data_IF_254336697757
#
_entry.id   IF_254336697757
#
_cell.length_a   1.000
_cell.length_b   1.000
_cell.length_c   1.000
_cell.angle_alpha   90.00
_cell.angle_beta   90.00
_cell.angle_gamma   90.00
#
_symmetry.space_group_name_H-M   'P 1'
#
loop_
_entity.id
_entity.type
_entity.pdbx_description
1 polymer ?
#
# COMPACT_ATOMS: atom_id res chain seq x y z
N UNK A 1 -9.66 -13.56 15.20
CA UNK A 1 -8.09 -13.91 15.41
C UNK A 1 -7.23 -13.51 14.90
N UNK A 2 -7.28 -14.11 13.68
CA UNK A 2 -5.98 -13.65 12.95
C UNK A 2 -6.13 -12.44 12.51
N UNK A 3 -7.22 -11.89 11.97
CA UNK A 3 -7.54 -10.28 11.63
C UNK A 3 -7.20 -9.47 12.93
N UNK A 4 -7.75 -9.38 13.83
CA UNK A 4 -7.50 -8.70 14.74
C UNK A 4 -6.19 -8.72 15.53
N UNK A 5 -5.36 -9.85 15.19
CA UNK A 5 -3.41 -9.74 15.59
C UNK A 5 -3.41 -8.67 14.69
N UNK A 6 -3.60 -9.29 13.25
CA UNK A 6 -3.03 -8.25 12.47
C UNK A 6 -3.44 -6.48 12.34
N UNK A 7 -4.32 -6.61 13.36
CA UNK A 7 -4.71 -5.08 13.09
C UNK A 7 -4.49 -4.57 14.51
N UNK A 8 -4.08 -4.86 15.05
CA UNK A 8 -2.84 -4.95 16.65
C UNK A 8 -4.16 -4.81 17.62
N UNK A 9 -5.39 -5.32 17.76
CA UNK A 9 -6.74 -5.20 18.44
C UNK A 9 -7.29 -6.34 18.65
N UNK A 10 -7.93 -5.92 19.95
CA UNK A 10 -8.62 -7.47 21.02
C UNK A 10 -9.37 -7.60 20.13
N UNK A 11 -10.19 -8.77 20.10
CA UNK A 11 -11.32 -9.23 19.59
C UNK A 11 -12.84 -8.61 20.10
N UNK A 12 -12.94 -8.15 21.23
CA UNK A 12 -13.78 -7.72 22.04
C UNK A 12 -13.92 -6.37 21.47
N UNK A 13 -12.88 -5.56 21.37
CA UNK A 13 -13.22 -4.27 21.70
C UNK A 13 -13.24 -4.20 19.39
N UNK A 14 -13.10 -5.22 18.60
CA UNK A 14 -13.80 -4.81 17.73
C UNK A 14 -15.00 -5.37 17.26
N UNK A 15 -15.85 -5.89 18.36
CA UNK A 15 -17.14 -6.44 18.04
C UNK A 15 -17.73 -4.91 18.77
N UNK A 16 -17.00 -4.66 20.03
CA UNK A 16 -17.96 -3.52 20.69
C UNK A 16 -18.11 -2.72 20.17
N UNK A 17 -17.75 -1.88 19.14
CA UNK A 17 -17.73 -0.89 18.06
C UNK A 17 -16.82 0.19 19.20
N UNK A 18 -15.92 -0.40 19.45
CA UNK A 18 -14.55 0.27 20.44
C UNK A 18 -14.27 1.15 19.79
N UNK A 19 -13.91 2.08 19.24
CA UNK A 19 -12.89 3.41 18.99
C UNK A 19 -12.82 3.88 20.07
N UNK A 20 -11.32 2.96 21.06
CA UNK A 20 -10.49 4.03 22.15
C UNK A 20 -11.30 4.13 22.93
N UNK A 21 -12.08 3.52 23.99
CA UNK A 21 -12.33 3.62 25.45
C UNK A 21 -11.45 2.65 25.76
N UNK A 22 -10.50 3.00 26.52
CA UNK A 22 -9.94 2.68 27.98
C UNK A 22 -9.28 3.81 27.82
N UNK A 23 -9.51 4.96 29.29
CA UNK A 23 -8.98 6.02 29.29
C UNK A 23 -7.88 6.40 28.68
N UNK A 24 -7.51 6.80 28.14
CA UNK A 24 -6.99 8.09 27.23
C UNK A 24 -7.07 9.50 27.36
N UNK A 25 -6.33 10.42 27.65
CA UNK A 25 -6.07 11.58 27.46
C UNK A 25 -6.49 11.81 25.85
N UNK A 26 -7.40 12.89 25.89
CA UNK A 26 -7.74 13.35 24.31
C UNK A 26 -6.04 13.99 24.33
N UNK A 27 -5.44 13.55 23.60
CA UNK A 27 -3.95 13.92 23.03
C UNK A 27 -4.64 15.01 22.26
N UNK A 28 -4.34 15.99 22.45
CA UNK A 28 -4.80 17.46 21.42
C UNK A 28 -3.72 17.10 19.77
N UNK A 29 -4.13 17.37 19.01
CA UNK A 29 -3.96 17.38 17.76
C UNK A 29 -2.72 17.71 17.73
N UNK A 30 -1.73 16.68 17.73
CA UNK A 30 -0.24 17.13 17.52
C UNK A 30 0.36 18.29 16.76
N UNK A 31 0.99 19.03 17.12
CA UNK A 31 1.50 19.88 16.14
C UNK A 31 2.39 19.50 15.29
N UNK A 32 1.55 20.54 14.04
CA UNK A 32 2.14 19.42 12.57
C UNK A 32 3.55 19.92 12.76
N UNK A 33 4.36 18.83 12.86
CA UNK A 33 6.01 18.60 12.24
C UNK A 33 5.89 19.51 10.94
N UNK A 34 6.56 20.26 10.06
CA UNK A 34 6.61 20.35 8.89
C UNK A 34 6.49 19.65 7.68
N UNK A 35 5.61 18.84 7.40
CA UNK A 35 5.62 17.60 6.81
C UNK A 35 6.47 17.92 5.50
N UNK A 36 6.98 17.22 4.98
CA UNK A 36 7.73 17.28 3.65
C UNK A 36 7.05 17.55 2.58
N UNK A 37 7.64 18.11 1.37
CA UNK A 37 6.48 18.21 0.38
C UNK A 37 6.46 17.05 -1.07
N UNK A 38 5.66 16.99 -0.73
CA UNK A 38 4.70 15.91 -1.74
C UNK A 38 5.18 16.09 -3.06
N UNK A 39 5.75 14.66 -3.31
CA UNK A 39 6.57 14.99 -4.97
C UNK A 39 5.45 14.09 -5.88
N UNK A 40 4.95 14.78 -6.89
CA UNK A 40 3.96 14.49 -7.85
C UNK A 40 4.80 13.33 -8.83
N UNK A 41 3.90 12.42 -9.65
CA UNK A 41 4.71 11.85 -10.79
C UNK A 41 3.56 11.49 -11.43
N UNK A 42 4.23 11.37 -13.05
CA UNK A 42 3.03 11.05 -14.32
C UNK A 42 3.15 9.34 -14.06
N UNK A 43 2.18 9.27 -14.87
CA UNK A 43 2.11 7.55 -15.89
C UNK A 43 3.17 7.35 -16.40
N UNK A 44 3.51 8.38 -17.06
CA UNK A 44 4.63 8.03 -18.65
C UNK A 44 6.24 7.56 -17.26
N UNK A 45 6.24 8.97 -16.42
CA UNK A 45 7.09 8.56 -15.87
C UNK A 45 7.59 7.36 -15.32
N UNK A 46 6.23 6.83 -14.61
CA UNK A 46 6.09 5.52 -13.41
C UNK A 46 6.35 4.59 -14.69
N UNK A 47 5.55 4.43 -15.48
CA UNK A 47 6.22 3.10 -16.71
C UNK A 47 7.77 3.34 -16.79
N UNK A 48 8.14 4.33 -17.50
CA UNK A 48 9.76 4.32 -17.41
C UNK A 48 10.46 3.74 -15.94
N UNK A 49 10.47 4.15 -14.96
CA UNK A 49 10.37 3.45 -13.58
C UNK A 49 10.26 2.35 -13.85
N UNK A 50 8.97 1.51 -14.15
CA UNK A 50 9.19 0.35 -13.80
C UNK A 50 9.70 -1.06 -14.76
N UNK A 51 10.21 0.49 -16.28
CA UNK A 51 10.86 -0.51 -17.43
C UNK A 51 12.32 -0.70 -17.01
N UNK A 52 12.58 0.65 -16.32
CA UNK A 52 14.54 0.16 -16.03
C UNK A 52 14.08 -0.53 -14.25
N UNK A 53 13.36 -0.85 -14.01
CA UNK A 53 13.49 -1.65 -12.70
C UNK A 53 13.88 -3.07 -12.83
N UNK A 54 14.84 -3.56 -12.02
CA UNK A 54 14.85 -5.03 -11.45
C UNK A 54 13.99 -5.84 -11.18
N UNK A 55 13.59 -4.93 -10.13
CA UNK A 55 12.81 -5.92 -8.50
C UNK A 55 11.41 -4.76 -8.58
N UNK A 56 10.49 -5.45 -8.48
CA UNK A 56 9.30 -4.42 -8.46
C UNK A 56 8.18 -5.27 -7.69
N UNK A 57 7.59 -4.73 -6.49
CA UNK A 57 6.78 -5.08 -5.47
C UNK A 57 5.63 -4.30 -5.54
N UNK A 58 4.60 -5.09 -6.02
CA UNK A 58 3.00 -4.25 -6.32
C UNK A 58 2.24 -4.70 -4.96
N UNK A 59 1.93 -3.46 -3.80
CA UNK A 59 0.95 -3.56 -2.61
C UNK A 59 -0.57 -3.42 -3.33
N UNK A 60 -1.19 -4.43 -3.70
CA UNK A 60 -3.01 -3.42 -3.65
C UNK A 60 -3.72 -3.40 -2.39
N UNK A 61 -4.32 -2.46 -2.42
CA UNK A 61 -5.70 -2.00 -1.56
C UNK A 61 -7.09 -1.72 -1.86
N UNK A 62 -7.35 -1.34 -1.16
CA UNK A 62 -8.74 -1.62 -1.45
C UNK A 62 -8.96 -0.60 -2.51
N UNK A 63 -8.60 0.61 -2.85
CA UNK A 63 -8.69 1.13 -3.83
C UNK A 63 -8.74 0.51 -5.66
N UNK A 64 -7.62 -0.50 -5.31
CA UNK A 64 -7.59 -1.29 -6.78
C UNK A 64 -8.88 -2.12 -6.69
N UNK A 65 -9.19 -2.57 -5.64
CA UNK A 65 -10.93 -3.25 -5.68
C UNK A 65 -11.99 -2.62 -6.13
N UNK A 66 -12.03 -1.57 -5.50
CA UNK A 66 -13.07 -0.12 -5.92
C UNK A 66 -13.36 0.01 -7.36
N UNK A 67 -12.10 0.26 -7.85
CA UNK A 67 -11.59 0.81 -9.36
C UNK A 67 -11.93 -0.49 -10.54
N UNK A 68 -11.94 -1.59 -10.06
CA UNK A 68 -11.65 -2.83 -10.65
C UNK A 68 -10.34 -3.09 -11.51
N UNK A 69 -9.66 -2.95 -10.81
CA UNK A 69 -7.98 -1.94 -11.45
C UNK A 69 -7.08 -3.43 -11.64
N UNK A 70 -7.44 -4.50 -10.60
CA UNK A 70 -6.72 -5.72 -11.00
C UNK A 70 -6.54 -6.73 -12.17
N UNK A 71 -7.26 -6.41 -13.31
CA UNK A 71 -6.62 -7.23 -15.08
C UNK A 71 -5.64 -6.34 -15.29
N UNK A 72 -6.44 -4.94 -15.15
CA UNK A 72 -4.88 -3.68 -15.81
C UNK A 72 -3.18 -4.28 -15.46
N UNK A 73 -3.21 -4.22 -13.84
CA UNK A 73 -1.74 -4.81 -13.17
C UNK A 73 -1.65 -6.29 -13.61
N UNK A 74 -1.98 -7.49 -13.95
CA UNK A 74 -1.81 -8.18 -14.23
C UNK A 74 -1.17 -7.88 -15.70
N UNK A 75 -1.83 -7.60 -16.75
CA UNK A 75 -1.01 -6.95 -17.97
C UNK A 75 -0.01 -6.06 -18.16
N UNK A 76 0.30 -5.58 -16.89
CA UNK A 76 1.55 -5.03 -16.81
C UNK A 76 2.40 -5.91 -15.78
N UNK A 77 2.13 -6.92 -14.96
CA UNK A 77 2.67 -7.58 -14.59
C UNK A 77 3.56 -8.54 -15.55
N UNK A 78 2.63 -9.46 -16.46
CA UNK A 78 2.93 -10.19 -17.59
C UNK A 78 4.01 -9.25 -18.98
N UNK A 79 4.03 -8.12 -18.85
CA UNK A 79 4.55 -7.36 -20.09
C UNK A 79 6.21 -6.86 -19.24
N UNK A 80 5.90 -6.51 -17.99
CA UNK A 80 7.47 -6.50 -16.86
C UNK A 80 8.34 -8.28 -16.92
N UNK A 81 7.55 -8.82 -16.54
CA UNK A 81 7.90 -10.44 -16.80
C UNK A 81 8.40 -10.59 -17.98
N UNK A 82 8.30 -10.45 -19.05
CA UNK A 82 8.64 -10.58 -20.32
C UNK A 82 9.52 -9.83 -21.01
N UNK A 83 10.21 -8.72 -20.19
CA UNK A 83 11.04 -8.13 -20.03
C UNK A 83 11.99 -8.30 -18.82
N UNK A 84 12.03 -9.47 -18.57
CA UNK A 84 12.97 -9.96 -17.06
C UNK A 84 12.87 -9.50 -15.92
N UNK A 85 12.36 -8.39 -15.57
CA UNK A 85 11.89 -7.41 -14.40
C UNK A 85 11.09 -8.45 -13.81
N UNK A 86 12.06 -8.82 -12.42
CA UNK A 86 11.12 -9.55 -11.31
C UNK A 86 10.10 -8.62 -10.85
N UNK A 87 8.34 -9.67 -11.08
CA UNK A 87 7.39 -8.73 -10.14
C UNK A 87 6.63 -10.09 -9.04
N UNK A 88 6.22 -8.70 -8.27
CA UNK A 88 6.00 -9.64 -6.77
C UNK A 88 4.83 -8.85 -6.81
N UNK A 89 3.87 -9.50 -5.74
CA UNK A 89 2.71 -8.63 -4.92
C UNK A 89 2.82 -9.35 -3.46
N UNK A 90 2.93 -8.23 -2.57
CA UNK A 90 2.89 -8.09 -0.90
C UNK A 90 1.48 -7.74 -0.48
N UNK A 91 1.38 -8.65 0.08
CA UNK A 91 -0.21 -8.78 0.59
C UNK A 91 -0.31 -8.46 2.03
N UNK A 92 -0.92 -7.46 2.60
CA UNK A 92 -1.28 -7.01 4.05
C UNK A 92 -2.71 -8.29 4.34
N UNK A 93 -2.25 -8.60 5.60
CA UNK A 93 -3.62 -10.01 5.94
C UNK A 93 -4.95 -9.13 6.01
N UNK A 94 -5.14 -7.63 6.30
CA UNK A 94 -6.04 -6.69 6.39
C UNK A 94 -6.23 -5.64 5.06
N UNK A 95 -5.83 -6.03 4.44
CA UNK A 95 -5.90 -5.86 2.40
C UNK A 95 -7.52 -5.67 2.11
N UNK A 96 -8.00 -4.35 2.00
CA UNK A 96 -9.61 -4.73 1.40
C UNK A 96 -10.53 -4.48 2.79
N UNK A 97 -11.53 -5.29 2.58
CA UNK A 97 -12.69 -4.98 3.46
C UNK A 97 -13.19 -6.53 3.71
N UNK A 98 -12.98 -7.68 3.31
CA UNK A 98 -12.62 -9.01 3.91
C UNK A 98 -11.43 -9.80 4.05
N UNK A 99 -11.46 -10.68 4.60
CA UNK A 99 -10.27 -11.92 4.71
C UNK A 99 -10.18 -12.31 3.32
N UNK A 100 -8.16 -12.66 2.84
CA UNK A 100 -7.73 -12.82 1.99
C UNK A 100 -8.54 -11.76 0.47
N UNK A 101 -9.00 -10.51 0.48
CA UNK A 101 -9.80 -9.68 -0.62
C UNK A 101 -9.10 -9.65 -1.50
N UNK A 102 -7.63 -9.19 -1.40
CA UNK A 102 -6.82 -9.41 -2.53
C UNK A 102 -6.14 -10.90 -3.08
N UNK A 103 -6.26 -11.31 -2.32
CA UNK A 103 -5.72 -12.66 -3.11
C UNK A 103 -6.91 -13.27 -3.82
N UNK A 104 -8.22 -13.23 -3.66
CA UNK A 104 -9.49 -13.99 -4.33
C UNK A 104 -9.19 -12.48 -5.45
N UNK A 105 -9.29 -11.14 -5.54
CA UNK A 105 -9.53 -10.71 -7.01
C UNK A 105 -7.97 -10.91 -7.96
N UNK A 106 -6.71 -11.12 -7.21
CA UNK A 106 -5.27 -11.37 -8.08
C UNK A 106 -5.82 -12.75 -8.44
N UNK A 107 -6.26 -13.55 -7.74
CA UNK A 107 -6.35 -14.98 -8.90
C UNK A 107 -7.69 -15.00 -9.61
N UNK A 108 -8.51 -14.45 -9.65
CA UNK A 108 -9.79 -13.93 -10.63
C UNK A 108 -9.09 -13.33 -12.16
N UNK A 109 -7.87 -11.94 -11.65
CA UNK A 109 -7.31 -11.71 -12.49
C UNK A 109 -6.51 -12.74 -13.24
N UNK A 110 -6.07 -13.96 -12.81
CA UNK A 110 -4.99 -15.08 -12.78
C UNK A 110 -3.38 -15.27 -12.69
N UNK A 111 -3.32 -13.80 -11.45
CA UNK A 111 -2.13 -13.85 -11.41
C UNK A 111 -1.71 -15.12 -10.66
N UNK A 112 -0.15 -15.57 -11.26
CA UNK A 112 0.17 -16.61 -10.22
C UNK A 112 0.08 -16.43 -8.67
N UNK A 113 -0.31 -17.52 -8.21
CA UNK A 113 0.28 -17.42 -6.61
C UNK A 113 2.02 -17.47 -6.29
N UNK A 114 2.96 -18.26 -6.98
CA UNK A 114 3.91 -17.68 -6.25
C UNK A 114 4.84 -16.63 -6.41
N UNK A 115 4.30 -15.61 -7.36
CA UNK A 115 4.31 -13.85 -7.23
C UNK A 115 3.76 -14.00 -6.23
N UNK A 116 2.78 -14.02 -5.38
CA UNK A 116 1.82 -13.46 -4.55
C UNK A 116 2.13 -13.68 -2.90
N UNK A 117 3.07 -12.68 -2.45
CA UNK A 117 3.72 -13.15 -1.21
C UNK A 117 3.26 -12.44 0.67
N UNK A 118 2.13 -12.90 1.41
CA UNK A 118 2.22 -12.71 2.39
C UNK A 118 3.42 -11.19 2.66
N UNK A 119 2.75 -10.52 4.02
CA UNK A 119 3.72 -9.40 4.41
C UNK A 119 4.58 -10.34 5.04
N UNK A 120 4.60 -10.59 5.67
CA UNK A 120 6.33 -11.40 6.61
C UNK A 120 6.75 -11.99 5.69
N UNK A 121 6.72 -12.38 4.62
CA UNK A 121 7.74 -12.91 3.63
C UNK A 121 8.13 -12.06 3.10
N UNK A 122 7.44 -10.97 2.69
CA UNK A 122 8.38 -9.89 2.00
C UNK A 122 9.19 -8.36 2.70
N UNK A 123 8.32 -8.15 3.83
CA UNK A 123 9.07 -7.19 4.11
C UNK A 123 10.71 -6.76 4.77
N UNK A 124 11.23 -8.18 4.75
CA UNK A 124 12.61 -8.06 4.56
C UNK A 124 13.15 -7.89 3.86
N UNK A 125 12.52 -8.27 2.38
CA UNK A 125 13.17 -7.84 0.96
C UNK A 125 13.03 -6.18 0.42
N UNK A 126 12.31 -5.72 1.26
CA UNK A 126 12.13 -4.25 0.43
C UNK A 126 12.96 -3.31 0.47
N UNK A 127 14.56 -3.50 1.56
CA UNK A 127 15.51 -2.48 0.84
C UNK A 127 16.29 -3.11 -0.91
N UNK A 128 16.10 -4.10 -0.63
CA UNK A 128 16.73 -4.42 -2.26
C UNK A 128 15.59 -4.21 -3.50
N UNK A 129 14.46 -3.59 -3.22
CA UNK A 129 13.55 -3.55 -4.24
C UNK A 129 13.13 -2.01 -4.79
N UNK A 130 13.65 -2.08 -6.21
CA UNK A 130 13.84 -0.65 -6.71
C UNK A 130 12.78 -0.16 -6.58
N UNK A 131 11.26 -0.28 -7.32
CA UNK A 131 10.15 0.22 -7.25
C UNK A 131 9.14 -0.19 -6.40
N UNK A 132 8.04 0.47 -5.58
CA UNK A 132 7.18 -0.46 -5.19
C UNK A 132 5.53 0.27 -5.26
N UNK A 133 4.83 -0.29 -5.98
CA UNK A 133 3.83 0.44 -6.45
C UNK A 133 2.63 0.64 -5.61
N UNK A 134 2.09 1.33 -5.10
CA UNK A 134 1.06 1.05 -3.82
C UNK A 134 0.06 1.40 -4.11
N UNK A 135 -1.42 0.66 -4.36
CA UNK A 135 -2.44 0.85 -5.17
C UNK A 135 -3.40 0.77 -4.25
N UNK A 136 -4.03 2.04 -4.13
CA UNK A 136 -5.54 2.29 -3.42
C UNK A 136 -5.21 1.99 -1.72
N UNK A 137 -4.19 1.76 -1.30
CA UNK A 137 -3.53 1.31 0.18
C UNK A 137 -3.26 2.69 1.04
N UNK A 138 -3.34 2.71 2.00
CA UNK A 138 -3.44 3.95 3.10
C UNK A 138 -2.61 3.16 4.47
N UNK A 139 -3.46 2.80 4.86
CA UNK A 139 -3.11 2.47 6.52
C UNK A 139 -2.35 1.11 6.45
N UNK A 140 -2.78 0.74 5.71
CA UNK A 140 -1.56 -0.84 5.63
C UNK A 140 0.01 -0.63 5.37
N UNK A 141 0.43 0.56 5.26
CA UNK A 141 1.69 1.02 4.49
C UNK A 141 1.89 2.25 4.95
N UNK A 142 1.55 2.84 6.39
CA UNK A 142 1.82 3.75 7.28
C UNK A 142 2.53 3.89 8.14
N UNK A 143 4.19 4.12 8.16
CA UNK A 143 5.13 4.65 9.15
C UNK A 143 4.64 4.39 10.62
N UNK A 144 3.57 5.53 10.65
CA UNK A 144 3.17 5.80 12.26
C UNK A 144 2.54 4.36 13.31
N UNK A 145 2.49 3.45 12.16
CA UNK A 145 2.04 2.05 13.04
C UNK A 145 3.36 2.07 13.91
N UNK A 146 4.22 2.29 13.31
CA UNK A 146 5.59 1.82 14.54
C UNK A 146 6.42 3.11 14.94
N UNK A 147 5.81 4.25 14.46
CA UNK A 147 7.35 5.52 15.05
C UNK A 147 6.03 6.72 15.69
N UNK A 148 4.35 5.96 16.01
CA UNK A 148 4.15 7.44 16.62
C UNK A 148 3.00 6.03 17.64
N UNK A 149 3.60 6.17 18.81
CA UNK A 149 2.63 5.64 20.09
C UNK A 149 1.56 6.12 19.99
N UNK A 150 1.54 7.41 19.84
CA UNK A 150 0.15 8.14 20.05
C UNK A 150 -0.84 7.47 18.72
N UNK A 151 -0.29 6.74 17.34
CA UNK A 151 -1.31 6.75 16.76
C UNK A 151 -2.62 5.83 16.98
N UNK A 152 -3.52 5.45 16.59
CA UNK A 152 -4.52 4.93 16.62
C UNK A 152 -4.75 3.08 15.41
N UNK A 153 -3.77 3.66 14.83
CA UNK A 153 -3.14 2.22 14.15
C UNK A 153 -1.35 1.77 14.99
N UNK A 154 -1.00 2.18 16.35
CA UNK A 154 -0.11 2.24 16.62
C UNK A 154 0.12 0.24 17.11
N UNK A 155 1.49 -0.01 16.42
CA UNK A 155 1.63 -1.56 16.87
C UNK A 155 1.09 -2.59 15.21
N UNK A 156 -0.15 -1.62 14.83
CA UNK A 156 -0.15 -2.42 13.59
C UNK A 156 0.78 -2.84 12.77
N UNK A 157 1.23 -4.41 12.08
CA UNK A 157 2.45 -4.73 11.54
C UNK A 157 1.59 -3.82 10.35
N UNK A 158 2.92 -3.21 9.22
CA UNK A 158 2.54 -2.63 8.04
C UNK A 158 3.22 -3.16 7.03
N UNK A 159 3.21 -2.93 5.42
CA UNK A 159 4.19 -3.31 4.52
C UNK A 159 4.80 -1.95 4.86
N UNK A 160 6.40 -1.94 5.22
CA UNK A 160 7.74 -1.05 4.65
C UNK A 160 7.77 -0.57 3.97
N UNK A 161 7.02 -0.40 2.60
CA UNK A 161 7.46 0.39 1.43
C UNK A 161 8.50 1.45 1.47
N UNK A 162 8.60 1.75 2.26
CA UNK A 162 9.50 2.90 2.34
C UNK A 162 10.93 2.78 2.78
N UNK A 163 11.50 1.18 3.02
CA UNK A 163 12.42 0.78 2.68
C UNK A 163 13.01 0.82 1.65
N UNK A 164 12.57 0.83 0.39
CA UNK A 164 12.58 0.61 -1.23
C UNK A 164 13.51 1.90 -1.53
N UNK A 165 13.66 1.63 -2.55
CA UNK A 165 14.26 2.78 -3.44
C UNK A 165 13.37 3.88 -3.80
N UNK A 166 12.72 3.37 -4.47
CA UNK A 166 11.39 4.39 -4.94
C UNK A 166 9.93 3.87 -4.50
N UNK A 167 9.01 4.67 -3.42
CA UNK A 167 7.94 4.06 -3.66
C UNK A 167 6.28 5.32 -4.46
N UNK A 168 6.03 4.49 -4.73
CA UNK A 168 4.84 4.93 -5.66
C UNK A 168 3.47 5.39 -5.22
N UNK A 169 3.08 5.74 -4.91
CA UNK A 169 1.65 5.78 -4.34
C UNK A 169 0.73 6.37 -5.18
N UNK A 170 -0.48 5.19 -5.48
CA UNK A 170 -1.99 5.84 -6.31
C UNK A 170 -2.79 5.64 -5.30
N UNK A 171 -3.58 7.41 -5.56
CA UNK A 171 -4.39 7.70 -5.03
C UNK A 171 -5.24 8.53 -5.54
N UNK A 172 -6.34 9.14 -5.58
CA UNK A 172 -7.34 10.30 -6.13
C UNK A 172 -6.71 11.74 -5.34
N UNK A 173 -6.79 11.53 -4.34
CA UNK A 173 -6.61 12.66 -3.68
C UNK A 173 -5.53 12.75 -2.25
N UNK A 174 -5.13 13.57 -1.39
CA UNK A 174 -4.78 13.53 -0.20
C UNK A 174 -5.91 12.54 1.06
N UNK A 175 -6.63 12.47 0.93
CA UNK A 175 -7.94 12.01 1.86
C UNK A 175 -7.16 10.98 2.40
N UNK A 176 -7.57 11.19 3.84
CA UNK A 176 -7.21 9.41 4.84
C UNK A 176 -7.73 8.51 4.56
N UNK A 177 -6.95 7.69 5.44
CA UNK A 177 -7.49 6.08 4.71
C UNK A 177 -9.08 5.83 5.79
N UNK A 178 -8.79 4.17 6.31
CA UNK A 178 -10.15 4.03 7.13
C UNK A 178 -9.98 4.13 8.78
N UNK A 179 -8.88 4.81 8.79
CA UNK A 179 -8.31 4.65 10.29
C UNK A 179 -8.24 6.14 10.63
N UNK A 180 -8.65 7.32 9.38
CA UNK A 180 -8.93 8.46 9.61
C UNK A 180 -7.73 9.47 9.76
N UNK A 181 -6.56 8.69 9.88
CA UNK A 181 -4.77 9.58 10.08
C UNK A 181 -4.02 10.02 8.71
N UNK A 182 -3.38 10.81 8.92
CA UNK A 182 -2.09 11.12 7.88
C UNK A 182 -1.32 9.99 7.14
N UNK A 183 -0.58 9.97 6.47
CA UNK A 183 0.29 9.13 6.37
C UNK A 183 1.87 9.63 6.11
N UNK A 184 2.78 9.95 7.48
CA UNK A 184 4.18 10.23 6.42
C UNK A 184 4.79 9.71 5.06
N UNK A 185 4.43 8.57 5.06
CA UNK A 185 4.62 8.05 3.70
C UNK A 185 4.71 8.97 2.29
N UNK A 186 3.89 9.96 2.22
CA UNK A 186 3.77 10.59 1.40
C UNK A 186 4.13 11.83 0.74
N UNK A 187 5.44 11.82 2.19
CA UNK A 187 6.14 12.89 2.13
C UNK A 187 7.68 12.26 2.07
N UNK A 188 8.12 10.99 1.92
CA UNK A 188 9.56 10.87 2.08
C UNK A 188 10.28 10.70 1.00
N UNK A 189 11.20 11.10 1.00
CA UNK A 189 11.74 11.77 0.25
C UNK A 189 12.11 10.44 -1.21
N UNK A 190 12.11 9.16 -1.10
CA UNK A 190 11.83 8.49 -1.84
C UNK A 190 10.29 8.10 -2.04
N UNK A 191 9.17 8.73 -1.84
CA UNK A 191 7.89 8.73 -2.04
C UNK A 191 7.47 9.69 -3.54
N UNK A 192 6.78 8.59 -4.34
CA UNK A 192 6.37 9.88 -5.45
C UNK A 192 4.62 9.69 -5.35
N UNK A 193 3.78 10.80 -5.67
CA UNK A 193 2.15 10.79 -5.52
C UNK A 193 1.80 10.43 -7.34
N UNK A 194 1.31 9.28 -7.63
CA UNK A 194 0.65 9.56 -8.83
C UNK A 194 -1.13 9.27 -8.58
N UNK A 195 -1.64 10.93 -8.37
CA UNK A 195 -3.18 11.61 -8.83
C UNK A 195 -3.83 10.82 -9.91
N UNK A 196 -4.77 10.14 -9.44
CA UNK A 196 -5.85 9.71 -10.03
C UNK A 196 -6.69 8.37 -9.42
N UNK A 197 -7.67 8.24 -10.58
CA UNK A 197 -8.61 6.89 -10.20
C UNK A 197 -7.40 5.69 -10.84
N UNK A 198 -7.82 4.73 -9.87
CA UNK A 198 -6.72 3.81 -10.16
C UNK A 198 -6.77 2.62 -11.32
N UNK A 199 -7.83 2.77 -12.06
CA UNK A 199 -7.82 1.69 -13.04
C UNK A 199 -7.51 2.84 -14.17
N UNK A 200 -7.71 3.94 -14.53
CA UNK A 200 -7.35 5.02 -15.39
C UNK A 200 -5.78 5.01 -15.32
N UNK A 201 -5.23 5.34 -13.82
CA UNK A 201 -3.51 5.27 -13.66
C UNK A 201 -3.07 4.06 -14.52
N UNK A 202 -3.77 2.86 -13.64
CA UNK A 202 -3.07 1.90 -14.79
C UNK A 202 -3.15 1.32 -15.73
N UNK A 203 -4.25 1.84 -16.66
CA UNK A 203 -4.27 1.20 -18.19
C UNK A 203 -3.09 3.13 -18.86
N UNK A 204 -2.96 4.18 -18.23
CA UNK A 204 -2.21 5.06 -18.59
C UNK A 204 -0.64 4.57 -18.49
N UNK A 205 -0.61 3.72 -17.21
CA UNK A 205 0.87 3.46 -17.15
C UNK A 205 1.13 1.74 -18.15
N UNK A 206 0.19 1.18 -18.34
CA UNK A 206 0.26 -0.13 -19.34
C UNK A 206 0.79 0.48 -20.74
N UNK A 207 0.14 1.84 -21.13
CA UNK A 207 0.08 1.97 -22.60
C UNK A 207 1.72 2.18 -22.68
N UNK A 208 2.19 2.78 -21.46
CA UNK A 208 3.77 3.10 -21.68
C UNK A 208 5.23 1.83 -21.22
N UNK A 209 4.13 0.62 -21.33
CA UNK A 209 4.85 -0.54 -20.81
C UNK A 209 5.08 -1.27 -22.31
#
# INVERSE_FOLDING_TARGET
YIMCRAMNRKFIAVIAGGFGTSEGTVAAAGDGEEQGEVVPISAEETAELLKNAKEVVIVPGYGMAVAQAQYPIYEITRKLREQKVNVRFAIHPVAGRMPGHMNVLLAEAKVPYDIVLEMDEVNEDFPDVDVVLVIGANDIVNPDAQDNPGSPIAGMPVLEVWKAETAIVMKRSMATGYAGVQNPLFFKENTRMLFGDAKASVEAILAGI
#
